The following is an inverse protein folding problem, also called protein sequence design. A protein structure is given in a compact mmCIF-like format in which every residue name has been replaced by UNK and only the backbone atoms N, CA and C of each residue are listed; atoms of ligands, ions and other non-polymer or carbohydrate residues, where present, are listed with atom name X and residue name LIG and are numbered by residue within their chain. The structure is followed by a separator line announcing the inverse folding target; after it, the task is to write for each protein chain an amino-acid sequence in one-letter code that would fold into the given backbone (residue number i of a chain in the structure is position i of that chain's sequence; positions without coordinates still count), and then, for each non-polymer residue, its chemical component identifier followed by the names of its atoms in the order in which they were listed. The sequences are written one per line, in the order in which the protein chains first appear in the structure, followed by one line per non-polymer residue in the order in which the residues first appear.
data_IF_918631234821
#
_entry.id   IF_918631234821
#
_cell.length_a   1.000
_cell.length_b   1.000
_cell.length_c   1.000
_cell.angle_alpha   90.00
_cell.angle_beta   90.00
_cell.angle_gamma   90.00
#
_symmetry.space_group_name_H-M   'P 1'
#
loop_
_entity.id
_entity.type
_entity.pdbx_description
1 polymer ?
#
# COMPACT_ATOMS: atom_id res chain seq x y z
N UNK A 1 -17.72 13.03 4.95
CA UNK A 1 -16.75 13.66 5.31
C UNK A 1 -16.45 14.14 4.59
N UNK A 2 -15.93 15.22 4.23
CA UNK A 2 -15.66 16.10 3.30
C UNK A 2 -13.79 15.37 2.63
N UNK A 3 -13.79 15.33 1.08
CA UNK A 3 -12.83 14.46 0.92
C UNK A 3 -11.62 15.56 0.22
N UNK A 4 -10.38 16.00 1.19
CA UNK A 4 -9.66 17.10 0.59
C UNK A 4 -8.96 15.71 -0.34
N UNK A 5 -8.96 15.97 -1.54
CA UNK A 5 -8.04 15.23 -2.49
C UNK A 5 -7.55 16.31 -3.53
N UNK A 6 -5.74 15.99 -3.58
CA UNK A 6 -4.87 17.01 -4.62
C UNK A 6 -4.77 15.22 -5.87
N UNK A 7 -5.52 16.23 -6.88
CA UNK A 7 -5.59 15.53 -8.27
C UNK A 7 -4.73 16.38 -9.28
N UNK A 8 -3.40 15.52 -9.31
CA UNK A 8 -2.34 15.86 -10.32
C UNK A 8 -2.49 15.44 -11.57
N UNK A 9 -2.09 16.46 -12.74
CA UNK A 9 -1.95 15.64 -14.27
C UNK A 9 -0.97 15.39 -13.97
N UNK A 10 -0.20 14.33 -14.48
CA UNK A 10 0.79 14.02 -14.98
C UNK A 10 1.67 15.24 -15.97
N UNK A 11 0.96 15.24 -16.76
CA UNK A 11 1.16 16.40 -18.47
C UNK A 11 1.15 17.69 -17.20
N UNK A 12 1.29 18.23 -16.47
CA UNK A 12 1.51 19.36 -15.99
C UNK A 12 3.05 18.80 -14.76
N UNK A 13 3.47 17.99 -14.68
CA UNK A 13 4.71 17.97 -13.78
C UNK A 13 5.73 17.09 -14.64
N UNK A 14 5.35 16.16 -15.63
CA UNK A 14 6.22 15.16 -16.52
C UNK A 14 6.62 15.74 -17.44
N UNK A 15 8.02 16.11 -17.47
CA UNK A 15 8.19 16.70 -19.07
C UNK A 15 8.79 15.82 -19.57
N UNK A 16 8.75 15.83 -20.70
CA UNK A 16 9.52 15.17 -21.73
C UNK A 16 10.94 15.40 -22.22
N UNK A 17 11.56 14.00 -22.16
CA UNK A 17 13.33 14.29 -23.11
C UNK A 17 13.17 14.32 -24.51
N UNK A 18 14.08 14.98 -24.93
CA UNK A 18 14.30 14.47 -26.50
C UNK A 18 13.67 13.76 -27.28
N UNK A 19 13.20 12.14 -26.97
CA UNK A 19 13.24 11.18 -27.07
C UNK A 19 11.68 10.92 -26.61
N UNK A 20 10.88 11.72 -26.25
CA UNK A 20 9.45 11.72 -25.89
C UNK A 20 9.19 10.78 -24.87
N UNK A 21 10.46 10.30 -24.14
CA UNK A 21 10.54 9.55 -23.03
C UNK A 21 10.09 10.67 -21.35
N UNK A 22 9.86 10.00 -20.36
CA UNK A 22 9.89 10.81 -19.12
C UNK A 22 11.31 10.46 -18.45
N UNK A 23 11.87 12.23 -18.46
CA UNK A 23 13.23 12.50 -17.77
C UNK A 23 13.08 11.79 -16.28
N UNK A 24 13.80 10.91 -16.01
CA UNK A 24 13.81 10.63 -14.66
C UNK A 24 14.53 11.56 -13.75
N UNK A 25 15.28 13.00 -13.90
CA UNK A 25 15.35 13.45 -12.88
C UNK A 25 14.59 14.44 -12.61
N UNK A 26 13.63 14.85 -13.83
CA UNK A 26 13.00 15.75 -13.83
C UNK A 26 11.05 14.91 -13.21
N UNK A 27 11.41 13.81 -13.38
CA UNK A 27 10.41 12.73 -12.62
C UNK A 27 10.65 12.60 -11.03
N UNK A 28 12.05 12.54 -10.81
CA UNK A 28 12.42 13.04 -9.21
C UNK A 28 11.60 14.20 -8.58
N UNK A 29 12.33 15.38 -9.54
CA UNK A 29 11.43 16.68 -9.33
C UNK A 29 10.10 16.80 -9.06
N UNK A 30 9.29 16.24 -9.32
CA UNK A 30 8.19 16.07 -9.80
C UNK A 30 7.29 15.88 -8.63
N UNK A 31 8.11 14.68 -8.73
CA UNK A 31 7.53 13.76 -7.14
C UNK A 31 8.04 14.37 -5.87
N UNK A 32 8.74 15.04 -5.60
CA UNK A 32 9.69 15.89 -4.46
C UNK A 32 8.41 17.07 -4.44
N UNK A 33 8.20 17.53 -5.60
CA UNK A 33 7.22 18.57 -5.49
C UNK A 33 5.56 18.26 -5.02
N UNK A 34 5.12 17.25 -5.96
CA UNK A 34 4.25 16.36 -5.21
C UNK A 34 3.92 16.37 -4.07
N UNK A 35 5.01 15.59 -3.43
CA UNK A 35 4.92 15.01 -1.84
C UNK A 35 5.12 16.23 -1.14
N UNK A 36 5.67 17.40 -1.23
CA UNK A 36 5.83 18.78 -0.69
C UNK A 36 4.93 19.38 -0.87
N UNK A 37 4.29 19.69 -2.14
CA UNK A 37 2.22 20.26 -1.86
C UNK A 37 1.65 19.49 -1.04
N UNK A 38 1.38 18.04 -0.83
CA UNK A 38 0.38 17.23 -0.07
C UNK A 38 0.99 17.96 1.40
N UNK A 39 2.30 17.74 1.68
CA UNK A 39 2.74 18.16 3.19
C UNK A 39 2.61 19.48 3.48
N UNK A 40 2.58 20.57 2.97
CA UNK A 40 2.19 21.81 2.66
C UNK A 40 0.61 21.88 3.10
N UNK A 41 -0.23 21.49 2.34
CA UNK A 41 -1.78 21.25 2.60
C UNK A 41 -2.37 20.45 3.50
N UNK A 42 -1.39 19.76 4.22
CA UNK A 42 -2.00 18.43 4.98
C UNK A 42 -2.83 17.45 4.60
N UNK A 43 -2.55 17.37 3.14
CA UNK A 43 -2.78 16.30 2.15
C UNK A 43 -2.46 14.83 2.36
N UNK A 44 -3.13 13.71 3.19
CA UNK A 44 -2.52 12.50 2.63
C UNK A 44 -3.14 11.74 1.95
N UNK A 45 -3.91 11.93 0.86
CA UNK A 45 -4.37 11.59 -0.55
C UNK A 45 -4.30 12.42 -1.90
N UNK A 46 -3.61 11.60 -2.62
CA UNK A 46 -3.06 12.11 -3.87
C UNK A 46 -3.67 10.90 -4.79
N UNK A 47 -4.26 11.77 -5.64
CA UNK A 47 -4.54 10.91 -7.44
C UNK A 47 -3.12 11.68 -8.51
N UNK A 48 -2.14 10.90 -8.99
CA UNK A 48 -1.60 11.16 -10.37
C UNK A 48 -1.72 10.30 -11.18
N UNK A 49 -2.30 10.90 -12.71
CA UNK A 49 -2.63 10.85 -13.51
C UNK A 49 -1.92 10.92 -15.10
N UNK A 50 -1.52 9.95 -14.84
CA UNK A 50 -0.49 9.61 -15.97
C UNK A 50 -1.30 9.32 -17.48
N UNK A 51 -2.22 9.20 -17.31
CA UNK A 51 -3.19 8.64 -18.40
C UNK A 51 -2.98 9.29 -19.75
N UNK A 52 -2.30 10.49 -19.85
CA UNK A 52 -1.77 11.91 -20.91
C UNK A 52 -0.35 11.37 -21.37
N UNK A 53 0.23 10.79 -21.04
CA UNK A 53 2.02 10.17 -20.99
C UNK A 53 1.78 9.57 -22.08
N UNK A 54 2.22 9.51 -23.33
CA UNK A 54 2.56 8.79 -24.46
C UNK A 54 2.80 7.57 -23.94
N UNK A 55 2.49 6.40 -24.68
CA UNK A 55 2.86 5.04 -24.46
C UNK A 55 4.22 4.96 -25.00
N UNK A 56 5.20 4.59 -24.51
CA UNK A 56 6.89 4.58 -25.15
C UNK A 56 6.92 3.62 -26.08
N UNK A 57 7.98 3.67 -26.35
CA UNK A 57 8.46 2.54 -27.54
C UNK A 57 9.14 1.79 -26.68
N UNK A 58 9.80 1.99 -25.68
CA UNK A 58 10.47 1.03 -25.11
C UNK A 58 10.43 1.35 -23.40
N UNK A 59 11.14 0.47 -22.68
CA UNK A 59 10.63 0.48 -20.59
C UNK A 59 11.14 1.95 -20.54
N UNK A 60 10.58 2.98 -20.30
CA UNK A 60 10.92 4.04 -19.81
C UNK A 60 11.88 4.61 -18.32
N UNK A 61 11.69 3.27 -17.63
CA UNK A 61 12.65 3.24 -16.36
C UNK A 61 13.03 1.81 -16.23
N UNK A 62 14.04 1.81 -15.47
CA UNK A 62 14.59 0.43 -15.02
C UNK A 62 13.89 0.05 -13.97
N UNK A 63 14.21 -1.11 -13.04
CA UNK A 63 13.64 -1.32 -11.91
C UNK A 63 14.28 -0.77 -10.53
N UNK A 64 15.61 -0.42 -11.10
CA UNK A 64 16.64 0.55 -10.03
C UNK A 64 16.15 1.91 -9.88
N UNK A 65 15.32 2.44 -11.00
CA UNK A 65 15.29 3.90 -11.50
C UNK A 65 14.00 4.08 -10.72
N UNK A 66 12.93 2.90 -10.83
CA UNK A 66 11.58 2.92 -10.28
C UNK A 66 11.87 2.82 -8.46
N UNK A 67 12.78 2.13 -8.07
CA UNK A 67 13.22 2.24 -6.78
C UNK A 67 13.47 3.58 -6.04
N UNK A 68 14.35 4.41 -6.87
CA UNK A 68 14.82 5.29 -7.00
C UNK A 68 13.97 6.53 -6.96
N UNK A 69 12.69 6.41 -7.74
CA UNK A 69 11.31 7.16 -7.53
C UNK A 69 10.45 6.96 -6.03
N UNK A 70 10.50 5.84 -5.75
CA UNK A 70 9.76 5.69 -4.35
C UNK A 70 10.62 5.98 -3.10
N UNK A 71 11.71 5.87 -3.24
CA UNK A 71 12.91 6.55 -2.18
C UNK A 71 12.58 7.76 -2.29
N UNK A 72 12.76 8.67 -3.20
CA UNK A 72 12.71 9.76 -3.69
C UNK A 72 10.80 10.61 -3.24
N UNK A 73 10.07 9.79 -2.63
CA UNK A 73 8.73 10.20 -2.54
C UNK A 73 8.93 9.73 -1.07
N UNK A 74 9.35 9.14 -0.06
CA UNK A 74 9.82 8.41 0.78
C UNK A 74 10.09 10.09 1.29
N UNK A 75 11.71 10.28 1.02
CA UNK A 75 12.49 11.22 1.54
C UNK A 75 11.62 12.45 1.55
N UNK A 76 11.00 12.78 0.86
CA UNK A 76 10.30 14.05 0.68
C UNK A 76 8.86 14.24 1.74
N UNK A 77 8.68 12.67 2.65
CA UNK A 77 7.71 12.57 4.02
C UNK A 77 6.37 12.20 3.45
N UNK A 78 6.32 11.43 1.89
CA UNK A 78 5.37 10.85 2.27
C UNK A 78 5.26 9.42 2.88
N UNK A 79 4.24 9.04 3.99
CA UNK A 79 4.59 8.44 4.61
C UNK A 79 3.57 7.19 4.66
N UNK A 80 3.64 6.35 5.69
CA UNK A 80 2.40 5.09 5.77
C UNK A 80 1.18 5.86 5.41
N UNK A 81 0.76 6.21 6.05
CA UNK A 81 -0.26 7.32 6.60
C UNK A 81 -1.48 8.00 4.93
N UNK A 82 -0.17 8.25 4.13
CA UNK A 82 -0.02 8.85 2.58
C UNK A 82 -0.82 7.84 2.10
N UNK A 83 -1.98 8.05 0.84
CA UNK A 83 -1.59 6.97 -0.30
C UNK A 83 -1.70 8.27 -1.42
N UNK A 84 -1.50 7.26 -2.64
CA UNK A 84 -1.09 7.73 -3.94
C UNK A 84 -1.94 6.43 -4.53
N UNK A 85 -2.89 7.28 -5.28
CA UNK A 85 -3.44 6.18 -6.75
C UNK A 85 -2.71 7.00 -8.26
N UNK A 86 -2.53 5.93 -8.41
CA UNK A 86 -1.85 6.16 -9.85
C UNK A 86 -2.61 5.72 -11.08
N UNK A 87 -3.42 6.48 -11.32
CA UNK A 87 -3.97 6.49 -12.95
C UNK A 87 -3.62 6.56 -13.89
N UNK A 88 -3.67 5.15 -14.82
CA UNK A 88 -3.21 5.54 -16.33
C UNK A 88 -4.10 4.63 -17.24
N UNK A 89 -3.47 4.82 -18.55
CA UNK A 89 -4.45 4.23 -19.87
C UNK A 89 -3.83 3.07 -19.99
N UNK A 90 -2.39 2.59 -20.23
CA UNK A 90 -1.92 1.74 -20.63
C UNK A 90 -0.36 1.56 -19.82
N UNK A 91 -0.13 0.07 -19.63
CA UNK A 91 1.36 -0.06 -18.88
C UNK A 91 1.38 -1.46 -19.50
N UNK A 92 2.01 -1.45 -20.73
CA UNK A 92 2.92 -2.61 -21.82
C UNK A 92 3.44 -2.84 -21.19
N UNK A 93 4.70 -2.29 -20.84
CA UNK A 93 5.95 -2.60 -19.48
C UNK A 93 6.02 -2.82 -18.58
N UNK A 94 4.83 -3.04 -18.06
CA UNK A 94 4.43 -2.96 -16.38
C UNK A 94 5.08 -1.76 -15.46
N UNK A 95 5.88 -0.87 -16.23
CA UNK A 95 6.51 0.47 -15.27
C UNK A 95 5.55 0.96 -14.26
N UNK A 96 4.38 1.30 -14.29
CA UNK A 96 3.34 1.66 -13.20
C UNK A 96 2.94 0.51 -12.45
N UNK A 97 2.72 -0.68 -12.39
CA UNK A 97 2.92 -1.82 -11.53
C UNK A 97 3.68 -1.93 -10.90
N UNK A 98 5.20 -1.90 -11.61
CA UNK A 98 6.27 -2.12 -10.93
C UNK A 98 6.25 -0.74 -10.07
N UNK A 99 6.54 0.09 -10.29
CA UNK A 99 6.05 1.54 -9.11
C UNK A 99 5.39 1.32 -8.19
N UNK A 100 4.31 0.94 -8.24
CA UNK A 100 3.27 0.90 -7.25
C UNK A 100 3.97 -0.62 -6.50
N UNK A 101 3.95 -1.71 -7.28
CA UNK A 101 4.36 -2.87 -5.88
C UNK A 101 5.57 -2.10 -5.02
N UNK A 102 6.73 -1.53 -5.76
CA UNK A 102 7.85 -1.53 -5.14
C UNK A 102 7.76 -0.84 -3.89
N UNK A 103 6.73 0.76 -3.93
CA UNK A 103 6.03 1.40 -3.27
C UNK A 103 5.61 1.16 -1.74
N UNK A 104 4.52 -0.15 -2.31
CA UNK A 104 4.09 -1.10 -1.19
C UNK A 104 5.20 -1.91 -0.31
N UNK A 105 6.55 -2.78 -1.09
CA UNK A 105 7.10 -2.82 -0.59
C UNK A 105 7.69 -2.14 0.30
N UNK A 106 8.05 -0.98 0.24
CA UNK A 106 8.59 0.20 0.99
C UNK A 106 7.98 0.81 1.71
N UNK A 107 6.74 0.55 2.03
CA UNK A 107 5.77 0.74 2.45
C UNK A 107 4.66 1.62 2.75
N UNK A 108 4.96 2.67 1.72
CA UNK A 108 4.06 3.69 1.21
C UNK A 108 2.45 2.91 0.99
N UNK A 109 1.42 3.32 0.91
CA UNK A 109 0.19 3.04 0.11
C UNK A 109 -0.03 3.46 -0.97
N UNK A 110 0.73 2.73 -1.75
CA UNK A 110 0.56 3.48 -3.79
C UNK A 110 -0.26 2.29 -4.35
N UNK A 111 -0.88 2.54 -5.27
CA UNK A 111 -2.27 1.45 -6.04
C UNK A 111 -2.07 1.97 -7.28
N UNK A 112 -2.38 1.27 -8.43
CA UNK A 112 -2.47 1.71 -9.88
C UNK A 112 -3.89 1.24 -10.01
N UNK A 113 -4.37 2.23 -10.70
CA UNK A 113 -5.21 1.82 -11.32
C UNK A 113 -6.15 2.38 -12.88
N UNK A 114 -6.81 1.28 -13.69
CA UNK A 114 -7.15 2.18 -14.89
C UNK A 114 -8.23 3.52 -14.93
N UNK A 115 -9.00 2.69 -13.72
CA UNK A 115 -10.59 3.54 -13.71
C UNK A 115 -10.48 4.58 -12.87
N UNK A 116 -10.92 5.71 -12.79
CA UNK A 116 -10.67 7.27 -12.27
C UNK A 116 -11.53 7.24 -11.39
N UNK A 117 -12.80 6.43 -10.81
CA UNK A 117 -13.96 5.89 -9.88
C UNK A 117 -13.30 5.15 -9.00
N UNK A 118 -12.63 3.70 -9.64
CA UNK A 118 -12.09 3.32 -8.85
C UNK A 118 -10.68 3.63 -7.84
N UNK A 119 -10.06 4.26 -8.42
CA UNK A 119 -9.06 5.39 -7.79
C UNK A 119 -9.73 6.15 -6.67
N UNK A 120 -10.57 6.71 -6.85
CA UNK A 120 -11.35 7.50 -6.09
C UNK A 120 -12.08 6.89 -5.19
N UNK A 121 -12.43 5.63 -5.34
CA UNK A 121 -13.61 5.38 -4.07
C UNK A 121 -12.31 4.57 -3.35
N UNK A 122 -11.42 3.99 -3.43
CA UNK A 122 -10.02 3.27 -2.76
C UNK A 122 -9.28 4.84 -2.05
N UNK A 123 -9.46 5.94 -2.49
CA UNK A 123 -8.92 7.10 -2.59
C UNK A 123 -10.05 7.69 -1.05
N UNK A 124 -11.04 7.39 -1.28
CA UNK A 124 -12.03 7.77 -0.07
C UNK A 124 -12.06 7.14 0.97
N UNK A 125 -11.85 5.52 0.63
CA UNK A 125 -11.61 4.57 2.08
C UNK A 125 -11.17 4.88 2.77
N UNK A 126 -12.08 5.39 4.28
CA UNK A 126 -10.95 5.74 5.35
C UNK A 126 -10.07 4.91 5.40
N UNK A 127 -8.65 5.68 5.95
CA UNK A 127 -7.96 5.04 7.01
C UNK A 127 -9.37 5.37 8.06
N UNK A 128 -9.80 3.80 8.44
CA UNK A 128 -10.15 2.74 9.84
C UNK A 128 -8.69 2.89 10.15
N UNK A 129 -7.89 4.12 10.48
CA UNK A 129 -7.23 4.02 11.66
C UNK A 129 -8.00 3.75 13.03
N UNK A 130 -7.62 2.67 13.62
CA UNK A 130 -7.83 2.54 15.27
C UNK A 130 -7.46 4.01 15.93
N UNK A 131 -8.63 5.40 15.73
CA UNK A 131 -8.70 6.01 16.68
C UNK A 131 -9.50 5.14 17.89
N UNK A 132 -10.03 4.15 18.11
CA UNK A 132 -9.76 3.48 19.45
C UNK A 132 -8.47 2.85 20.46
N UNK A 133 -8.68 3.96 21.89
CA UNK A 133 -7.72 3.75 23.01
C UNK A 133 -6.93 2.88 22.57
N UNK A 134 -5.26 2.80 23.01
CA UNK A 134 -4.23 1.97 23.61
C UNK A 134 -5.19 1.42 25.19
N UNK A 135 -5.88 0.16 25.17
CA UNK A 135 -6.01 -0.21 25.79
C UNK A 135 -4.78 -1.35 25.46
N UNK A 136 -4.19 -1.19 26.06
CA UNK A 136 -2.99 -2.41 26.13
C UNK A 136 -3.33 -3.54 26.91
N UNK A 137 -3.54 -4.64 25.68
CA UNK A 137 -3.85 -5.70 25.62
C UNK A 137 -2.82 -6.09 26.71
N UNK A 138 -3.23 -6.45 27.65
CA UNK A 138 -2.33 -6.92 29.05
C UNK A 138 -2.71 -8.18 28.75
N UNK A 139 -1.81 -9.50 28.18
CA UNK A 139 -2.18 -10.77 28.31
C UNK A 139 -2.38 -11.07 29.56
N UNK A 140 -3.78 -11.51 29.80
CA UNK A 140 -4.34 -12.48 30.61
C UNK A 140 -4.00 -13.50 30.70
N UNK A 141 -3.03 -14.07 31.61
CA UNK A 141 -2.15 -15.41 31.75
C UNK A 141 -3.63 -16.57 32.01
N UNK A 142 -4.07 -17.06 30.89
CA UNK A 142 -4.84 -18.48 31.07
C UNK A 142 -3.91 -18.96 32.31
N UNK A 143 -4.13 -19.39 33.50
CA UNK A 143 -4.08 -20.07 34.18
C UNK A 143 -4.99 -21.75 33.76
N UNK A 144 -4.53 -22.61 33.30
CA UNK A 144 -5.19 -23.50 32.94
C UNK A 144 -4.99 -24.33 34.35
N UNK A 145 -6.33 -24.64 34.89
CA UNK A 145 -6.82 -25.30 36.00
C UNK A 145 -6.37 -26.49 36.45
N UNK A 146 -5.58 -26.26 36.99
CA UNK A 146 -4.99 -27.68 37.56
C UNK A 146 -6.01 -29.20 37.87
N UNK A 147 -5.76 -30.40 37.68
CA UNK A 147 -6.50 -31.55 38.27
C UNK A 147 -7.67 -31.90 38.30
N UNK A 148 -7.93 -33.02 37.72
CA UNK A 148 -8.08 -34.74 37.89
C UNK A 148 -7.44 -35.60 37.10
N UNK A 149 -6.64 -36.23 37.19
CA UNK A 149 -6.16 -37.74 37.35
C UNK A 149 -7.61 -38.17 38.36
N UNK A 150 -7.74 -39.04 37.68
CA UNK A 150 -8.74 -39.83 37.91
C UNK A 150 -8.23 -41.07 37.29
N UNK A 151 -7.51 -41.89 37.96
CA UNK A 151 -7.30 -43.46 37.78
C UNK A 151 -7.90 -44.02 37.95
N UNK A 152 -8.66 -44.57 37.27
CA UNK A 152 -9.47 -46.23 37.65
C UNK A 152 -8.84 -47.11 36.81
N UNK A 153 -7.93 -47.95 38.02
CA UNK A 153 -7.42 -49.58 37.91
C UNK A 153 -8.77 -50.19 38.32
N UNK A 154 -8.25 -51.62 37.71
CA UNK A 154 -8.88 -52.45 38.29
C UNK A 154 -10.58 -52.67 38.64
N UNK A 155 -11.32 -53.45 38.10
CA UNK A 155 -11.82 -54.76 38.71
C UNK A 155 -12.21 -55.63 37.25
N UNK A 156 -11.12 -56.56 37.30
CA UNK A 156 -11.13 -57.53 36.21
C UNK A 156 -12.60 -59.33 36.87
N UNK A 157 -13.36 -58.86 37.15
CA UNK A 157 -14.47 -60.25 37.40
C UNK A 157 -14.46 -61.99 36.44
N UNK A 158 -13.86 -62.51 36.86
CA UNK A 158 -14.03 -63.97 36.10
C UNK A 158 -15.51 -64.42 36.68
N UNK A 159 -16.01 -65.18 35.93
CA UNK A 159 -17.08 -66.10 36.03
C UNK A 159 -17.57 -66.51 35.33
N UNK A 160 -18.07 -67.35 33.93
CA UNK A 160 -18.09 -69.21 34.57
C UNK A 160 -19.56 -69.57 34.45
N UNK A 161 -19.34 -70.33 33.19
CA UNK A 161 -20.10 -71.27 32.84
C UNK A 161 -21.35 -71.05 32.45
N UNK A 162 -21.79 -72.11 31.27
CA UNK A 162 -23.18 -72.92 30.95
C UNK A 162 -24.04 -72.19 30.15
N UNK A 163 -24.22 -72.95 28.44
CA UNK A 163 -25.11 -73.78 28.45
C UNK A 163 -23.93 -74.74 27.27
#
# INVERSE_FOLDING_TARGET
MPLELQVIRASEFVRLNADALLDFEQSKTALRQLAYACRKRGLTRALLDVRSVPVPSKPQFTITQLAALVATFREAGFGKEDRLGVLYLSDVYGGIRKFAFLGRLGGLQVQAFTEFERALEWLSEGNESPAEGRLTAVPIPIKRPAGRSRTRALVLRAKGNSR
#
